data_IF_188490420622
#
_entry.id   IF_188490420622
#
_cell.length_a   1.000
_cell.length_b   1.000
_cell.length_c   1.000
_cell.angle_alpha   90.00
_cell.angle_beta   90.00
_cell.angle_gamma   90.00
#
_symmetry.space_group_name_H-M   'P 1'
#
loop_
_entity.id
_entity.type
_entity.pdbx_description
1 polymer ?
#
# COMPACT_ATOMS: atom_id res chain seq x y z
N UNK A 1 20.85 -40.80 2.77
CA UNK A 1 20.09 -40.01 1.53
C UNK A 1 18.93 -39.03 1.79
N UNK A 2 19.09 -37.56 3.09
CA UNK A 2 17.75 -37.18 3.13
C UNK A 2 17.78 -36.21 3.48
N UNK A 3 18.87 -35.44 3.31
CA UNK A 3 18.62 -33.95 3.50
C UNK A 3 18.50 -33.20 2.07
N UNK A 4 19.16 -33.82 0.96
CA UNK A 4 18.22 -32.88 0.02
C UNK A 4 17.21 -32.76 -0.61
N UNK A 5 15.92 -33.67 -0.27
CA UNK A 5 14.57 -33.94 -0.86
C UNK A 5 13.83 -33.15 -0.07
N UNK A 6 14.13 -32.18 1.37
CA UNK A 6 13.53 -31.52 2.15
C UNK A 6 13.69 -29.80 1.77
N UNK A 7 14.52 -29.97 1.66
CA UNK A 7 15.23 -28.20 0.53
C UNK A 7 14.06 -27.93 -0.53
N UNK A 8 14.20 -29.12 -1.34
CA UNK A 8 13.42 -28.72 -2.92
C UNK A 8 11.86 -28.58 -2.62
N UNK A 9 11.31 -29.17 -1.59
CA UNK A 9 10.05 -29.32 -1.66
C UNK A 9 9.41 -27.93 -0.50
N UNK A 10 10.61 -27.26 0.15
CA UNK A 10 10.40 -25.95 0.65
C UNK A 10 10.81 -24.56 -0.36
N UNK A 11 11.37 -25.38 -1.26
CA UNK A 11 11.56 -24.07 -2.19
C UNK A 11 10.76 -24.24 -3.43
N UNK A 12 10.08 -25.31 -3.79
CA UNK A 12 9.08 -25.55 -4.60
C UNK A 12 7.77 -25.00 -3.37
N UNK A 13 7.84 -25.23 -2.53
CA UNK A 13 6.31 -24.38 -1.91
C UNK A 13 6.69 -23.09 -1.83
N UNK A 14 7.83 -22.43 -1.91
CA UNK A 14 8.38 -21.19 -2.09
C UNK A 14 7.83 -20.45 -3.62
N UNK A 15 7.99 -21.17 -4.20
CA UNK A 15 7.78 -21.00 -6.13
C UNK A 15 5.80 -20.78 -6.09
N UNK A 16 5.49 -22.00 -5.67
CA UNK A 16 4.04 -22.41 -6.07
C UNK A 16 3.54 -21.34 -5.08
N UNK A 17 3.91 -20.52 -3.92
CA UNK A 17 3.19 -19.92 -3.02
C UNK A 17 3.72 -18.15 -3.55
N UNK A 18 4.79 -18.38 -3.58
CA UNK A 18 5.12 -16.52 -4.61
C UNK A 18 4.40 -16.21 -5.86
N UNK A 19 4.25 -16.68 -6.94
CA UNK A 19 3.27 -16.89 -7.66
C UNK A 19 2.52 -16.28 -7.99
N UNK A 20 1.59 -16.90 -7.40
CA UNK A 20 0.15 -16.60 -6.77
C UNK A 20 -0.31 -14.66 -6.09
N UNK A 21 0.70 -14.70 -5.17
CA UNK A 21 1.01 -13.20 -4.33
C UNK A 21 1.47 -12.40 -5.63
N UNK A 22 2.36 -12.80 -6.57
CA UNK A 22 2.93 -11.63 -7.43
C UNK A 22 1.67 -11.70 -8.39
N UNK A 23 1.20 -12.14 -9.31
CA UNK A 23 0.50 -12.49 -10.03
C UNK A 23 -1.02 -12.69 -10.10
N UNK A 24 -1.66 -13.09 -8.72
CA UNK A 24 -3.36 -13.35 -8.30
C UNK A 24 -3.32 -13.05 -7.46
N UNK A 25 -3.35 -12.09 -6.42
CA UNK A 25 -3.02 -11.46 -5.39
C UNK A 25 -4.47 -12.33 -4.36
N UNK A 26 -5.54 -11.46 -5.37
CA UNK A 26 -6.70 -11.50 -4.63
C UNK A 26 -6.89 -13.18 -4.72
N UNK A 27 -6.83 -14.20 -4.93
CA UNK A 27 -6.72 -15.77 -4.92
C UNK A 27 -5.53 -15.84 -3.70
N UNK A 28 -4.61 -15.24 -3.33
CA UNK A 28 -3.64 -15.74 -2.71
C UNK A 28 -4.33 -15.27 -0.61
N UNK A 29 -4.71 -13.62 -0.92
CA UNK A 29 -5.32 -13.43 0.12
C UNK A 29 -6.83 -14.40 0.67
N UNK A 30 -7.31 -14.87 -0.50
CA UNK A 30 -8.52 -15.91 -0.05
C UNK A 30 -8.40 -17.22 0.01
N UNK A 31 -7.30 -17.86 0.05
CA UNK A 31 -6.81 -19.22 0.12
C UNK A 31 -5.89 -19.75 1.04
N UNK A 32 -4.95 -18.67 1.24
CA UNK A 32 -3.93 -18.77 2.26
C UNK A 32 -3.71 -17.99 3.60
N UNK A 33 -3.59 -18.37 4.33
CA UNK A 33 -2.75 -17.94 5.71
C UNK A 33 -2.00 -17.21 5.21
N UNK A 34 -1.62 -15.78 4.64
CA UNK A 34 -0.23 -15.39 4.53
C UNK A 34 0.51 -14.82 6.02
N UNK A 35 1.59 -14.69 5.07
CA UNK A 35 2.62 -14.42 6.43
C UNK A 35 2.77 -12.62 6.63
N UNK A 36 3.10 -11.77 8.30
CA UNK A 36 3.12 -10.30 7.25
C UNK A 36 3.80 -10.14 6.66
N UNK A 37 4.89 -10.34 5.97
CA UNK A 37 6.07 -9.68 4.68
C UNK A 37 5.24 -10.73 3.34
N UNK A 38 4.50 -10.93 3.22
CA UNK A 38 4.10 -11.82 2.36
C UNK A 38 2.28 -11.15 2.29
N UNK A 39 1.34 -10.68 3.55
CA UNK A 39 0.64 -9.46 3.08
C UNK A 39 1.06 -8.24 2.57
N UNK A 40 1.92 -7.93 3.12
CA UNK A 40 2.59 -6.65 2.16
C UNK A 40 3.26 -6.92 1.20
N UNK A 41 3.67 -7.66 0.41
CA UNK A 41 3.88 -7.87 -0.90
C UNK A 41 2.32 -7.79 -1.58
N UNK A 42 1.71 -8.62 -0.95
CA UNK A 42 0.20 -8.59 -1.65
C UNK A 42 -0.45 -7.30 -1.60
N UNK A 43 -0.62 -6.61 -0.95
CA UNK A 43 -0.76 -4.94 -0.28
C UNK A 43 -0.27 -4.22 -1.60
N UNK A 44 1.25 -4.36 -1.33
CA UNK A 44 1.65 -3.57 -3.09
C UNK A 44 1.16 -3.37 -4.22
N UNK A 45 1.05 -5.10 -4.51
CA UNK A 45 1.12 -5.41 -5.90
C UNK A 45 -0.23 -4.86 -5.77
N UNK A 46 -1.67 -5.55 -5.25
CA UNK A 46 -3.16 -4.49 -5.05
C UNK A 46 -2.92 -3.43 -5.59
N UNK A 47 -2.50 -2.65 -4.58
CA UNK A 47 -2.02 -1.69 -4.85
C UNK A 47 -1.38 -0.70 -6.19
N UNK A 48 -0.63 -1.19 -6.35
CA UNK A 48 -0.17 -0.82 -7.62
C UNK A 48 -0.83 -1.27 -8.94
N UNK A 49 -1.73 -2.52 -9.03
CA UNK A 49 -2.96 -2.72 -9.98
C UNK A 49 -3.77 -1.66 -10.00
N UNK A 50 -4.32 -1.79 -8.62
CA UNK A 50 -5.22 -0.39 -8.55
C UNK A 50 -5.57 0.50 -8.56
N UNK A 51 -4.17 1.00 -8.59
CA UNK A 51 -3.66 2.62 -8.97
C UNK A 51 -3.52 2.67 -10.36
N UNK A 52 -2.71 1.52 -11.12
CA UNK A 52 -2.32 1.73 -12.64
C UNK A 52 -4.38 1.87 -13.02
N UNK A 53 -5.24 1.09 -12.95
CA UNK A 53 -6.45 0.99 -13.70
C UNK A 53 -7.42 2.25 -13.08
N UNK A 54 -6.80 3.33 -11.51
CA UNK A 54 -7.16 4.55 -11.74
C UNK A 54 -6.29 5.46 -12.63
N UNK A 55 -5.55 5.43 -13.71
CA UNK A 55 -4.73 6.38 -14.79
C UNK A 55 -3.65 7.05 -14.07
N UNK A 56 -3.27 6.09 -12.63
CA UNK A 56 -2.04 6.37 -11.99
C UNK A 56 -0.91 6.05 -12.93
N UNK A 57 0.44 6.59 -13.25
CA UNK A 57 1.52 6.00 -14.14
C UNK A 57 2.58 5.19 -12.34
N UNK A 58 2.69 4.09 -12.45
CA UNK A 58 3.66 3.51 -11.76
C UNK A 58 5.12 3.62 -12.55
N UNK A 59 6.05 4.39 -11.28
CA UNK A 59 7.43 4.52 -12.07
C UNK A 59 8.27 3.36 -11.45
N UNK A 60 7.86 3.33 -10.11
CA UNK A 60 8.81 2.36 -9.64
C UNK A 60 8.39 1.72 -8.27
N UNK A 61 8.97 0.72 -7.80
CA UNK A 61 8.31 0.32 -6.20
C UNK A 61 9.98 -0.22 -5.22
N UNK A 62 9.03 -0.15 -4.42
CA UNK A 62 10.73 -0.55 -3.10
C UNK A 62 11.67 0.30 -3.92
N UNK A 63 12.00 1.98 -3.68
CA UNK A 63 12.72 2.06 -3.77
C UNK A 63 13.36 2.83 -2.91
N UNK A 64 14.75 2.63 -2.68
CA UNK A 64 15.31 3.30 -1.61
C UNK A 64 16.09 4.75 -2.06
N UNK A 65 15.29 5.02 -1.61
CA UNK A 65 16.27 6.71 -1.33
C UNK A 65 17.03 7.02 0.30
N UNK A 66 17.68 7.80 -0.35
CA UNK A 66 18.54 8.66 1.31
C UNK A 66 17.52 8.88 2.73
N UNK A 67 16.12 9.18 2.47
CA UNK A 67 15.59 9.34 3.03
C UNK A 67 14.57 7.79 3.58
N UNK A 68 14.93 7.17 3.21
CA UNK A 68 14.30 5.77 3.48
C UNK A 68 13.49 5.18 2.28
N UNK A 69 12.97 3.95 2.44
CA UNK A 69 12.41 3.18 1.65
C UNK A 69 11.11 3.69 0.95
N UNK A 70 10.64 3.50 -0.11
CA UNK A 70 9.13 4.08 -0.81
C UNK A 70 8.68 2.79 -1.23
N UNK A 71 7.52 2.37 -1.00
CA UNK A 71 6.53 1.25 -1.29
C UNK A 71 6.51 1.26 -2.85
N UNK A 72 5.67 2.58 -3.08
CA UNK A 72 5.40 3.01 -4.50
C UNK A 72 5.50 4.29 -4.99
N UNK A 73 6.06 4.45 -6.13
CA UNK A 73 6.38 5.81 -6.38
C UNK A 73 5.68 6.10 -7.73
N UNK A 74 4.29 7.24 -7.85
CA UNK A 74 3.51 6.70 -8.90
C UNK A 74 3.77 8.57 -10.00
N UNK A 75 2.97 8.84 -10.78
CA UNK A 75 3.13 10.26 -11.09
C UNK A 75 1.39 10.16 -12.12
N UNK A 76 1.50 11.85 -11.78
CA UNK A 76 0.29 11.94 -12.33
C UNK A 76 -0.33 13.28 -12.05
N UNK A 77 -1.17 13.61 -13.00
CA UNK A 77 -1.24 15.79 -12.92
C UNK A 77 0.55 16.59 -12.79
N UNK A 78 1.55 16.18 -13.54
CA UNK A 78 2.66 16.79 -12.93
C UNK A 78 3.09 16.72 -11.63
N UNK A 79 2.67 16.10 -10.92
CA UNK A 79 2.86 15.60 -9.60
C UNK A 79 3.95 13.78 -9.60
N UNK A 80 4.93 14.07 -9.05
CA UNK A 80 5.88 12.92 -8.19
C UNK A 80 5.10 12.54 -6.84
N UNK A 81 4.48 11.07 -6.62
CA UNK A 81 3.79 10.94 -5.50
C UNK A 81 4.49 9.34 -4.82
N UNK A 82 5.16 9.73 -4.10
CA UNK A 82 5.20 8.88 -3.08
C UNK A 82 3.84 7.86 -2.13
N UNK A 83 3.97 6.42 -2.69
CA UNK A 83 3.25 5.67 -2.02
C UNK A 83 3.09 4.96 -0.40
N UNK A 84 2.80 5.03 0.50
CA UNK A 84 2.84 4.11 1.61
C UNK A 84 1.68 2.90 1.61
N UNK A 85 2.21 1.71 1.55
CA UNK A 85 0.75 0.47 1.32
C UNK A 85 0.97 0.10 3.12
N UNK A 86 -0.33 0.02 3.78
CA UNK A 86 -0.72 -0.55 4.84
C UNK A 86 -1.36 -1.58 4.93
N UNK A 87 -0.90 -2.82 5.04
CA UNK A 87 -2.11 -4.25 4.77
C UNK A 87 -2.43 -4.45 6.33
N UNK A 88 -3.69 -5.09 6.58
CA UNK A 88 -3.86 -5.52 7.93
C UNK A 88 -5.15 -6.21 7.70
N UNK A 89 -5.65 -6.74 8.48
CA UNK A 89 -6.34 -7.93 9.52
C UNK A 89 -7.41 -6.55 9.90
N UNK A 90 -8.18 -6.69 9.14
CA UNK A 90 -9.86 -6.06 10.64
C UNK A 90 -10.71 -6.91 11.57
N UNK A 91 -10.83 -6.27 12.41
CA UNK A 91 -11.88 -7.73 13.07
C UNK A 91 -13.32 -7.50 12.90
N UNK A 92 -13.57 -5.67 12.39
CA UNK A 92 -15.04 -5.97 12.35
C UNK A 92 -14.99 -4.72 10.50
N UNK A 93 -15.41 -5.65 9.79
CA UNK A 93 -15.26 -5.26 8.66
C UNK A 93 -16.64 -3.61 8.11
N UNK A 94 -15.36 -2.60 8.00
CA UNK A 94 -15.92 -1.57 8.23
C UNK A 94 -16.35 -0.77 6.58
N UNK A 95 -16.02 -1.84 5.35
CA UNK A 95 -16.24 -1.13 4.14
C UNK A 95 -17.85 -1.36 3.30
N UNK A 96 -18.17 -0.15 2.87
CA UNK A 96 -19.50 -0.22 2.81
C UNK A 96 -19.58 0.50 1.29
N UNK A 97 -19.88 -0.46 0.30
CA UNK A 97 -19.78 0.01 -1.62
C UNK A 97 -17.98 0.18 -1.59
N UNK A 98 -17.64 -0.30 -1.34
CA UNK A 98 -15.82 -0.54 -1.23
C UNK A 98 -15.41 0.58 -0.93
N UNK A 99 -15.77 1.57 0.14
CA UNK A 99 -15.80 2.74 1.08
C UNK A 99 -15.46 2.54 2.32
N UNK A 100 -14.44 3.18 2.83
CA UNK A 100 -14.25 3.33 4.65
C UNK A 100 -14.94 4.35 4.68
N UNK A 101 -15.70 4.32 5.96
CA UNK A 101 -16.21 5.69 6.77
C UNK A 101 -14.64 6.23 6.84
N UNK A 102 -15.07 7.74 6.71
CA UNK A 102 -13.96 8.67 7.27
C UNK A 102 -13.76 8.38 9.11
N UNK A 103 -14.89 8.49 9.81
CA UNK A 103 -15.24 8.40 11.17
C UNK A 103 -14.01 6.57 11.45
N UNK A 104 -14.43 6.31 10.87
CA UNK A 104 -14.32 5.00 11.74
C UNK A 104 -12.44 4.41 11.57
N UNK A 105 -12.44 4.87 12.82
CA UNK A 105 -10.41 4.57 12.99
C UNK A 105 -10.33 4.01 14.57
N UNK A 106 -10.51 2.60 14.16
CA UNK A 106 -9.68 1.61 15.59
C UNK A 106 -8.21 1.76 15.78
N UNK A 107 -7.91 1.42 17.12
CA UNK A 107 -6.73 1.46 17.07
C UNK A 107 -5.91 0.28 16.62
N UNK A 108 -6.54 -0.47 15.64
CA UNK A 108 -6.09 -1.83 14.96
C UNK A 108 -5.77 -1.26 13.15
N UNK A 109 -6.18 -0.03 12.98
CA UNK A 109 -6.17 -0.15 11.80
C UNK A 109 -5.09 0.52 10.92
N UNK A 110 -4.21 -0.70 9.90
CA UNK A 110 -3.30 -0.44 9.12
C UNK A 110 -2.83 0.77 8.86
N UNK A 111 -3.64 1.36 8.63
CA UNK A 111 -3.01 3.33 8.03
C UNK A 111 -2.60 4.04 9.44
N UNK A 112 -3.10 3.26 10.82
CA UNK A 112 -2.48 4.14 11.86
C UNK A 112 -1.06 4.08 12.09
N UNK A 113 -0.11 3.21 11.60
CA UNK A 113 1.06 3.07 11.47
C UNK A 113 2.22 4.26 10.66
N UNK A 114 1.26 4.55 9.71
CA UNK A 114 1.92 6.01 9.85
C UNK A 114 1.79 7.35 10.20
N UNK A 115 2.99 7.39 10.66
CA UNK A 115 3.63 8.12 11.84
C UNK A 115 4.06 9.91 10.94
N UNK A 116 4.10 11.15 11.86
CA UNK A 116 5.10 11.87 11.10
C UNK A 116 6.54 12.07 10.89
N UNK A 117 7.00 10.61 11.47
CA UNK A 117 8.15 10.55 10.90
C UNK A 117 8.99 9.96 9.41
N UNK A 118 7.40 8.91 9.45
CA UNK A 118 7.37 8.15 7.83
C UNK A 118 6.77 9.28 7.52
N UNK A 119 5.82 9.61 7.58
CA UNK A 119 5.04 11.38 6.54
C UNK A 119 6.25 11.81 5.78
N UNK A 120 7.08 12.60 6.75
CA UNK A 120 8.18 13.30 6.57
C UNK A 120 9.70 12.76 5.94
N UNK A 121 9.82 11.70 6.20
CA UNK A 121 10.58 10.99 5.05
C UNK A 121 10.04 10.34 4.10
N UNK A 122 9.08 10.08 3.96
CA UNK A 122 8.13 10.26 2.88
C UNK A 122 7.84 11.52 1.42
N UNK A 123 7.87 12.29 2.11
CA UNK A 123 7.50 13.75 1.53
C UNK A 123 9.04 14.28 1.08
N UNK A 124 10.21 14.04 1.71
CA UNK A 124 11.59 14.11 1.57
C UNK A 124 12.09 13.16 0.14
N UNK A 125 11.86 12.42 0.61
CA UNK A 125 11.91 10.84 -0.35
C UNK A 125 11.42 11.48 -2.19
N UNK A 126 9.92 12.15 -1.83
CA UNK A 126 9.03 12.61 -3.11
C UNK A 126 10.20 13.52 -3.62
N UNK A 127 10.14 14.72 -2.85
CA UNK A 127 11.20 15.67 -3.26
C UNK A 127 12.70 15.09 -4.28
N UNK A 128 13.14 14.71 -3.34
CA UNK A 128 14.38 14.18 -3.99
C UNK A 128 14.47 12.92 -4.94
N UNK A 129 13.39 12.16 -5.45
CA UNK A 129 13.27 11.50 -6.21
C UNK A 129 12.50 12.39 -8.10
N UNK A 130 11.83 13.41 -7.39
CA UNK A 130 11.08 14.57 -8.43
C UNK A 130 12.65 14.84 -9.59
N UNK A 131 13.56 15.67 -8.32
CA UNK A 131 14.33 15.83 -9.21
C UNK A 131 15.59 15.13 -9.75
N UNK A 132 15.47 13.43 -9.87
CA UNK A 132 16.14 12.87 -10.40
C UNK A 132 15.31 11.77 -11.49
N UNK A 133 14.03 11.58 -11.54
CA UNK A 133 13.44 11.00 -12.50
C UNK A 133 12.49 11.83 -13.12
N UNK A 134 12.07 11.55 -14.26
CA UNK A 134 11.20 12.33 -15.35
C UNK A 134 12.09 13.79 -15.91
N UNK A 135 13.13 13.57 -16.19
CA UNK A 135 14.06 15.00 -16.17
C UNK A 135 13.71 16.14 -15.05
N UNK A 136 13.25 15.68 -14.21
CA UNK A 136 13.42 16.84 -13.75
C UNK A 136 11.84 17.26 -13.67
N UNK A 137 10.82 17.03 -14.09
CA UNK A 137 10.16 18.07 -14.86
C UNK A 137 8.63 17.57 -13.95
N UNK A 138 8.77 16.84 -12.64
CA UNK A 138 7.37 16.74 -12.14
C UNK A 138 7.69 17.39 -10.60
N UNK A 139 6.42 17.92 -10.03
CA UNK A 139 6.85 18.50 -8.62
C UNK A 139 6.72 17.49 -7.59
N UNK A 140 7.63 17.53 -6.48
CA UNK A 140 7.60 16.27 -5.34
C UNK A 140 6.81 16.89 -4.48
N UNK A 141 6.94 15.55 -3.18
CA UNK A 141 6.53 16.57 -2.18
C UNK A 141 5.42 15.38 -1.89
N UNK A 142 4.45 15.28 -2.68
CA UNK A 142 3.57 14.76 -2.07
C UNK A 142 3.60 13.11 -2.09
N UNK A 143 2.50 12.86 -0.58
CA UNK A 143 2.67 11.73 -0.49
C UNK A 143 1.01 11.03 -0.35
N UNK A 144 1.05 9.99 -0.85
CA UNK A 144 -0.22 9.12 -0.42
C UNK A 144 -0.45 7.87 0.57
N UNK A 145 -1.62 7.72 1.00
CA UNK A 145 -1.48 5.79 1.74
C UNK A 145 -2.93 5.11 0.97
N UNK A 146 -2.41 3.72 1.04
CA UNK A 146 -3.11 3.10 0.39
C UNK A 146 -2.97 1.92 1.92
N UNK A 147 -4.33 1.70 1.78
CA UNK A 147 -4.39 0.31 3.19
C UNK A 147 -5.36 -0.81 2.05
N UNK A 148 -4.67 -1.64 2.35
CA UNK A 148 -5.08 -3.31 2.27
C UNK A 148 -5.85 -3.25 3.49
N UNK A 149 -7.20 -3.60 3.52
CA UNK A 149 -7.90 -4.18 4.51
C UNK A 149 -8.56 -5.57 4.27
N UNK A 150 -7.74 -6.69 5.21
CA UNK A 150 -8.73 -8.15 5.12
C UNK A 150 -9.86 -8.40 6.34
N UNK A 151 -10.62 -9.19 5.81
CA UNK A 151 -11.42 -9.49 7.01
C UNK A 151 -10.70 -10.37 7.85
N UNK A 152 -11.35 -10.91 9.35
CA UNK A 152 -10.56 -12.10 9.65
C UNK A 152 -9.91 -13.38 9.17
N UNK A 153 -10.95 -13.66 7.96
CA UNK A 153 -10.72 -14.89 7.83
C UNK A 153 -9.93 -14.90 5.90
N UNK A 154 -9.61 -13.47 5.87
CA UNK A 154 -9.21 -13.44 3.77
C UNK A 154 -10.07 -13.90 3.44
N UNK A 155 -11.28 -14.13 3.38
CA UNK A 155 -12.56 -13.96 2.39
C UNK A 155 -12.58 -12.79 1.44
N UNK A 156 -12.85 -11.55 2.39
CA UNK A 156 -12.84 -10.10 1.84
C UNK A 156 -11.97 -9.09 1.92
N UNK A 157 -11.53 -8.79 0.90
CA UNK A 157 -10.68 -7.38 0.86
C UNK A 157 -10.91 -6.26 -0.06
N UNK A 158 -10.34 -5.25 0.58
CA UNK A 158 -10.87 -4.15 0.27
C UNK A 158 -9.37 -2.87 0.07
N UNK A 159 -9.49 -1.46 -0.89
CA UNK A 159 -8.11 -1.07 -0.75
C UNK A 159 -8.68 -0.03 -0.78
N UNK A 160 -8.35 1.00 0.47
CA UNK A 160 -9.03 2.28 0.41
C UNK A 160 -7.26 3.18 0.27
N UNK A 161 -7.63 4.47 -0.76
CA UNK A 161 -6.75 5.21 -1.06
C UNK A 161 -6.84 6.38 -0.51
N UNK A 162 -5.89 6.97 0.54
CA UNK A 162 -5.65 8.00 1.48
C UNK A 162 -5.08 9.37 0.29
N UNK A 163 -5.52 9.87 -0.67
CA UNK A 163 -4.57 10.93 -1.65
C UNK A 163 -4.15 12.06 -0.50
N UNK A 164 -3.21 12.67 -0.87
CA UNK A 164 -2.89 13.70 -0.30
C UNK A 164 -2.81 13.35 1.67
N UNK A 165 -1.90 12.82 1.86
CA UNK A 165 -1.65 12.26 3.28
C UNK A 165 -0.70 13.50 3.84
N UNK A 166 -1.77 14.53 4.41
CA UNK A 166 -0.79 15.79 5.32
C UNK A 166 -0.49 15.45 6.87
N UNK A 167 -1.35 14.73 7.28
CA UNK A 167 -1.88 14.17 8.69
C UNK A 167 -1.72 12.82 9.07
N UNK A 168 -1.00 12.20 10.06
CA UNK A 168 -1.26 10.97 9.96
C UNK A 168 -2.62 10.20 10.46
N UNK A 169 -3.67 9.38 10.11
CA UNK A 169 -4.78 8.75 10.19
C UNK A 169 -5.25 9.05 11.66
N UNK A 170 -4.23 8.76 12.58
CA UNK A 170 -4.95 8.66 13.81
C UNK A 170 -5.00 9.95 14.80
N UNK A 171 -4.59 10.94 13.65
CA UNK A 171 -4.31 12.36 14.94
C UNK A 171 -5.69 13.50 14.31
N UNK A 172 -7.00 13.39 14.32
CA UNK A 172 -7.29 14.52 13.47
C UNK A 172 -7.30 15.55 13.07
N UNK A 173 -7.66 15.87 11.59
CA UNK A 173 -6.91 17.76 11.83
C UNK A 173 -8.55 18.29 11.98
N UNK A 174 -8.61 18.51 13.31
CA UNK A 174 -10.12 19.23 13.57
C UNK A 174 -9.83 20.99 13.08
N UNK A 175 -9.39 21.12 12.26
CA UNK A 175 -8.99 22.10 11.15
C UNK A 175 -8.61 22.18 10.22
N UNK A 176 -8.62 21.37 9.11
CA UNK A 176 -8.45 21.28 7.79
C UNK A 176 -10.19 20.32 7.45
N UNK A 177 -11.05 21.11 6.24
CA UNK A 177 -11.87 20.61 5.88
C UNK A 177 -11.81 19.39 5.30
N UNK A 178 -13.00 18.42 4.91
CA UNK A 178 -12.48 16.88 4.27
C UNK A 178 -12.60 17.38 2.58
N UNK A 179 -11.46 18.12 2.29
CA UNK A 179 -11.47 18.10 0.82
C UNK A 179 -10.35 17.17 -0.18
N UNK A 180 -9.96 16.27 0.57
CA UNK A 180 -9.58 14.90 0.22
C UNK A 180 -10.05 13.52 -0.16
N UNK A 181 -10.44 13.44 -1.49
CA UNK A 181 -11.25 12.71 -1.90
C UNK A 181 -10.65 11.02 -1.10
N UNK A 182 -11.54 10.28 -0.54
CA UNK A 182 -11.31 9.06 -0.16
C UNK A 182 -12.28 8.30 -1.47
N UNK A 183 -11.30 7.93 -2.54
CA UNK A 183 -11.70 7.27 -3.37
C UNK A 183 -11.35 5.81 -3.70
N UNK A 184 -12.62 5.20 -3.68
CA UNK A 184 -12.58 3.78 -4.00
C UNK A 184 -11.65 3.62 -4.98
N UNK A 185 -11.09 2.38 -4.88
CA UNK A 185 -9.46 2.11 -6.03
C UNK A 185 -10.20 0.63 -5.86
N UNK A 186 -10.75 -0.28 -7.14
CA UNK A 186 -11.16 -1.53 -7.89
C UNK A 186 -10.29 -2.06 -7.83
N UNK A 187 -9.79 -3.77 -7.11
CA UNK A 187 -8.78 -4.43 -7.41
C UNK A 187 -8.41 -4.91 -8.80
#
# INVERSE_FOLDING_TARGET
MGRRLRTWRAALKSVLRNGPIEFAPQWALRFWTLSNPELGRAGENLSARALRRAGWRILGRRMTTPHGEVDLVMAGAGQLVCVEVKAGRVRHWPVADGRVPASWNPLGRPGRRMDWSRLCAQQRASHWLARRMEAGRLEGGRVDLVELLLDSHGSRHALVHHARCLTPLGESPENSSPTGAHSPIHP
#
